data_IF_528372224196
#
_entry.id   IF_528372224196
#
_cell.length_a   1.000
_cell.length_b   1.000
_cell.length_c   1.000
_cell.angle_alpha   90.00
_cell.angle_beta   90.00
_cell.angle_gamma   90.00
#
_symmetry.space_group_name_H-M   'P 1'
#
loop_
_entity.id
_entity.type
_entity.pdbx_description
1 polymer ?
#
# COMPACT_ATOMS: atom_id res chain seq x y z
N UNK A 1 0.51 -5.99 -14.33
CA UNK A 1 0.81 -5.76 -13.22
C UNK A 1 1.72 -5.79 -12.36
N UNK A 2 2.44 -4.21 -11.81
CA UNK A 2 3.78 -4.76 -11.39
C UNK A 2 3.86 -4.51 -10.09
N UNK A 3 3.19 -3.70 -9.59
CA UNK A 3 3.46 -3.42 -7.88
C UNK A 3 3.50 -4.60 -7.42
N UNK A 4 3.12 -5.62 -7.04
CA UNK A 4 3.36 -6.71 -5.85
C UNK A 4 4.66 -7.61 -6.47
N UNK A 5 5.39 -7.37 -7.36
CA UNK A 5 6.70 -7.79 -7.94
C UNK A 5 7.73 -6.97 -7.61
N UNK A 6 7.31 -5.08 -8.03
CA UNK A 6 8.13 -4.20 -7.18
C UNK A 6 8.23 -4.46 -6.06
N UNK A 7 7.34 -4.55 -5.04
CA UNK A 7 7.42 -4.70 -3.45
C UNK A 7 8.06 -6.01 -3.22
N UNK A 8 7.93 -7.03 -3.49
CA UNK A 8 9.11 -8.25 -3.32
C UNK A 8 10.60 -7.50 -3.53
N UNK A 9 10.61 -7.36 -4.64
CA UNK A 9 12.16 -7.11 -5.28
C UNK A 9 12.31 -6.31 -4.09
N UNK A 10 11.77 -4.78 -3.96
CA UNK A 10 12.28 -4.08 -3.00
C UNK A 10 12.83 -4.40 -1.84
N UNK A 11 11.67 -5.30 -1.05
CA UNK A 11 12.13 -5.63 0.05
C UNK A 11 12.79 -6.57 0.45
N UNK A 12 13.53 -7.53 -0.69
CA UNK A 12 14.43 -8.01 -0.94
C UNK A 12 15.72 -7.55 -0.69
N UNK A 13 16.21 -6.48 -0.52
CA UNK A 13 16.67 -5.21 0.31
C UNK A 13 17.00 -5.29 1.51
N UNK A 14 17.80 -5.97 2.56
CA UNK A 14 17.86 -5.67 3.67
C UNK A 14 18.64 -4.04 3.97
N UNK A 15 18.28 -3.08 3.62
CA UNK A 15 18.51 -1.26 4.05
C UNK A 15 17.90 -0.48 4.75
N UNK A 16 17.25 -1.38 5.50
CA UNK A 16 16.21 -0.76 6.52
C UNK A 16 16.98 -0.91 8.25
N UNK A 17 17.72 0.03 8.03
CA UNK A 17 18.50 0.12 9.34
C UNK A 17 17.95 0.44 10.23
N UNK A 18 18.33 -0.22 11.77
CA UNK A 18 17.60 -0.01 12.94
C UNK A 18 18.45 0.94 13.69
N UNK A 19 18.18 1.32 15.15
CA UNK A 19 18.96 2.24 16.19
C UNK A 19 19.76 1.37 16.42
N UNK A 20 19.87 -0.06 16.44
CA UNK A 20 21.12 -1.00 17.21
C UNK A 20 22.15 -1.74 16.01
N UNK A 21 21.64 -1.00 14.40
CA UNK A 21 22.58 -1.25 13.65
C UNK A 21 22.35 -2.59 12.90
N UNK A 22 21.25 -3.07 13.34
CA UNK A 22 20.96 -4.02 12.09
C UNK A 22 20.13 -3.74 10.70
N UNK A 23 20.33 -4.48 9.62
CA UNK A 23 19.61 -3.94 8.61
C UNK A 23 19.02 -4.98 8.11
N UNK A 24 17.30 -4.42 8.20
CA UNK A 24 16.15 -5.24 7.87
C UNK A 24 15.52 -5.17 6.08
N UNK A 25 15.30 -6.51 6.19
CA UNK A 25 14.38 -6.38 4.62
C UNK A 25 12.99 -5.47 5.38
N UNK A 26 12.12 -5.77 6.37
CA UNK A 26 10.79 -5.17 6.68
C UNK A 26 11.33 -4.75 8.73
N UNK A 27 10.92 -3.94 8.70
CA UNK A 27 10.67 -3.20 10.33
C UNK A 27 9.50 -2.75 10.59
N UNK A 28 8.86 -3.64 11.39
CA UNK A 28 7.38 -3.28 12.20
C UNK A 28 7.16 -1.68 12.32
N UNK A 29 8.14 -0.69 12.64
CA UNK A 29 7.89 0.90 12.53
C UNK A 29 8.41 1.59 11.88
N UNK A 30 8.49 0.78 10.45
CA UNK A 30 8.95 1.30 9.00
C UNK A 30 7.99 1.47 8.27
N UNK A 31 7.46 2.92 7.62
CA UNK A 31 6.68 3.10 6.60
C UNK A 31 6.83 2.30 5.41
N UNK A 32 8.07 1.81 5.29
CA UNK A 32 8.69 1.30 3.90
C UNK A 32 7.78 0.75 2.91
N UNK A 33 7.56 -0.43 3.54
CA UNK A 33 6.41 -0.99 2.94
C UNK A 33 5.31 -0.60 2.26
N UNK A 34 4.86 0.51 3.08
CA UNK A 34 3.23 0.53 2.97
C UNK A 34 3.79 1.75 1.69
N UNK A 35 4.79 3.02 1.75
CA UNK A 35 4.95 3.75 0.47
C UNK A 35 5.55 2.77 -0.61
N UNK A 36 5.97 2.09 -0.51
CA UNK A 36 6.64 1.09 -1.73
C UNK A 36 5.26 0.42 -2.42
N UNK A 37 4.39 -0.50 -1.59
CA UNK A 37 3.22 -0.63 -2.37
C UNK A 37 2.34 0.22 -2.52
N UNK A 38 2.16 1.55 -2.36
CA UNK A 38 0.99 2.70 -2.60
C UNK A 38 1.70 2.95 -3.62
N UNK A 39 3.21 3.12 -4.12
CA UNK A 39 3.46 3.26 -4.89
C UNK A 39 3.73 2.52 -6.78
N UNK A 40 3.35 1.17 -6.10
CA UNK A 40 3.03 0.30 -7.06
C UNK A 40 1.87 0.45 -7.66
N UNK A 41 1.06 0.60 -6.74
CA UNK A 41 -0.57 1.70 -6.84
C UNK A 41 -0.75 1.92 -7.85
N UNK A 42 0.20 3.16 -7.39
CA UNK A 42 -0.25 4.31 -8.39
C UNK A 42 0.48 3.74 -9.63
N UNK A 43 1.52 3.40 -9.65
CA UNK A 43 2.32 3.40 -10.96
C UNK A 43 1.48 2.25 -12.05
N UNK A 44 0.87 1.15 -11.22
CA UNK A 44 0.10 0.38 -12.14
C UNK A 44 -1.54 1.21 -12.64
N UNK A 45 -2.14 2.29 -11.43
CA UNK A 45 -3.25 2.74 -12.11
C UNK A 45 -2.84 4.02 -12.89
N UNK A 46 -1.51 4.56 -12.94
CA UNK A 46 -1.01 5.21 -14.37
C UNK A 46 -1.53 4.34 -15.41
N UNK A 47 -0.76 3.30 -15.81
CA UNK A 47 -0.72 2.70 -16.91
C UNK A 47 -2.15 1.78 -17.11
N UNK A 48 -2.93 1.99 -16.23
CA UNK A 48 -4.04 1.71 -16.49
C UNK A 48 -5.13 2.64 -16.55
N UNK A 49 -5.45 3.65 -16.07
CA UNK A 49 -6.60 4.62 -16.21
C UNK A 49 -5.98 5.84 -17.49
N UNK A 50 -6.55 5.84 -18.53
CA UNK A 50 -6.25 7.00 -19.40
C UNK A 50 -6.36 8.05 -19.39
N UNK A 51 -8.09 8.06 -18.08
CA UNK A 51 -8.86 9.38 -17.25
C UNK A 51 -7.04 10.33 -16.31
N UNK A 52 -6.99 9.05 -15.34
CA UNK A 52 -5.94 9.83 -14.32
C UNK A 52 -4.88 10.56 -14.95
N UNK A 53 -4.11 9.85 -16.08
CA UNK A 53 -3.04 10.26 -16.90
C UNK A 53 -3.72 11.68 -17.61
N UNK A 54 -4.60 11.73 -17.96
CA UNK A 54 -4.98 12.80 -18.69
C UNK A 54 -4.93 14.13 -17.74
N UNK A 55 -5.84 13.78 -16.34
CA UNK A 55 -5.44 14.69 -15.63
C UNK A 55 -4.46 15.07 -14.38
N UNK A 56 -3.56 14.39 -14.71
CA UNK A 56 -1.61 14.39 -14.32
C UNK A 56 -1.37 15.57 -15.17
N UNK A 57 -1.31 14.90 -16.40
CA UNK A 57 -0.82 16.09 -18.06
C UNK A 57 -1.20 17.07 -18.12
N UNK A 58 -2.53 17.28 -17.39
CA UNK A 58 -3.21 18.66 -17.29
C UNK A 58 -2.85 19.23 -15.87
N UNK A 59 -1.81 18.84 -14.98
CA UNK A 59 -1.78 19.44 -13.70
C UNK A 59 -2.75 19.42 -12.82
N UNK A 60 -3.62 18.58 -13.16
CA UNK A 60 -5.01 19.13 -11.75
C UNK A 60 -5.38 17.91 -11.09
N UNK A 61 -4.60 16.53 -10.87
CA UNK A 61 -4.24 15.53 -9.93
C UNK A 61 -2.78 15.28 -9.67
N UNK A 62 -2.70 15.26 -8.03
CA UNK A 62 -1.19 15.38 -7.36
C UNK A 62 -1.46 14.38 -6.54
N UNK A 63 0.00 14.12 -5.90
CA UNK A 63 0.02 13.50 -4.82
C UNK A 63 0.68 14.18 -3.23
N UNK A 64 -0.21 13.40 -2.54
CA UNK A 64 0.31 13.75 -1.08
C UNK A 64 1.07 11.90 -0.06
N UNK A 65 1.35 12.21 0.58
CA UNK A 65 1.89 11.12 1.34
C UNK A 65 1.86 11.49 2.73
N UNK A 66 1.77 10.32 4.22
CA UNK A 66 1.36 11.06 5.37
C UNK A 66 0.31 12.06 5.68
N UNK A 67 -0.65 11.89 4.74
CA UNK A 67 -1.76 12.92 4.74
C UNK A 67 -2.79 12.63 5.66
N UNK A 68 -2.65 13.49 7.25
CA UNK A 68 -4.12 13.51 8.08
C UNK A 68 -5.45 13.63 7.34
N UNK A 69 -5.82 12.92 7.69
CA UNK A 69 -7.08 12.97 7.16
C UNK A 69 -8.31 12.81 8.62
N UNK A 70 -9.02 14.35 8.39
CA UNK A 70 -9.97 13.80 9.71
C UNK A 70 -11.67 13.61 9.52
N UNK A 71 -12.55 13.10 10.27
CA UNK A 71 -13.68 12.38 10.25
C UNK A 71 -14.10 13.08 11.53
N UNK A 72 -14.71 14.48 11.46
CA UNK A 72 -15.55 15.88 12.14
C UNK A 72 -16.59 14.85 13.19
N UNK A 73 -17.20 14.18 12.46
CA UNK A 73 -18.26 13.68 12.78
C UNK A 73 -18.55 12.32 14.30
N UNK A 74 -17.02 11.78 14.36
CA UNK A 74 -16.69 10.56 14.79
C UNK A 74 -15.44 11.33 15.34
N UNK A 75 -14.58 12.59 15.05
CA UNK A 75 -13.46 12.88 16.13
C UNK A 75 -12.58 11.72 15.94
N UNK A 76 -12.45 11.27 14.19
CA UNK A 76 -11.20 10.16 13.93
C UNK A 76 -10.12 11.33 13.12
N UNK A 77 -8.91 10.78 13.58
CA UNK A 77 -7.96 11.41 12.63
C UNK A 77 -6.95 10.18 12.59
N UNK A 78 -6.54 10.43 10.91
CA UNK A 78 -5.43 8.86 9.90
C UNK A 78 -4.46 9.53 9.31
N UNK A 79 -3.73 9.32 9.63
CA UNK A 79 -2.44 9.87 8.62
C UNK A 79 -2.23 8.73 7.44
N UNK A 80 -2.81 8.69 6.08
CA UNK A 80 -3.12 8.26 5.08
C UNK A 80 -1.72 7.86 4.67
N UNK A 81 -1.18 6.73 3.94
CA UNK A 81 0.06 6.05 3.44
C UNK A 81 0.39 7.35 2.04
N UNK A 82 -0.71 7.43 1.20
CA UNK A 82 -0.76 8.20 0.06
C UNK A 82 -2.12 8.52 -0.81
N UNK A 83 -1.90 9.84 -0.98
CA UNK A 83 -3.13 10.35 -1.85
C UNK A 83 -3.00 10.58 -3.17
N UNK A 84 -4.14 10.42 -4.01
CA UNK A 84 -4.32 11.07 -5.43
C UNK A 84 -5.05 12.79 -4.72
N UNK A 85 -4.63 13.59 -5.07
CA UNK A 85 -5.14 14.91 -4.59
C UNK A 85 -5.23 16.19 -6.05
N UNK A 86 -6.13 17.25 -5.47
CA UNK A 86 -5.76 18.15 -6.34
C UNK A 86 -5.40 19.26 -5.31
N UNK A 87 -4.22 19.96 -6.11
CA UNK A 87 -3.55 21.09 -4.91
C UNK A 87 -4.83 22.28 -4.05
N UNK A 88 -4.52 22.57 -3.15
CA UNK A 88 -4.88 23.47 -2.54
C UNK A 88 -4.72 24.52 -2.58
N UNK A 89 -2.82 25.01 -3.31
CA UNK A 89 -2.41 26.25 -3.64
C UNK A 89 -1.46 25.19 -4.99
N UNK A 90 -1.06 26.56 -5.91
CA UNK A 90 -0.08 26.60 -6.90
C UNK A 90 0.54 25.58 -6.39
N UNK A 91 0.98 24.17 -7.11
CA UNK A 91 2.34 23.21 -6.93
C UNK A 91 3.35 24.58 -7.07
N UNK A 92 4.70 24.16 -6.24
CA UNK A 92 5.73 24.97 -6.55
C UNK A 92 6.35 23.95 -7.31
N UNK A 93 7.53 24.32 -7.89
CA UNK A 93 8.29 23.81 -8.76
C UNK A 93 8.35 22.18 -8.21
N UNK A 94 8.11 21.34 -9.26
CA UNK A 94 7.56 19.47 -8.06
C UNK A 94 8.97 19.15 -8.22
N UNK A 95 9.55 19.44 -7.29
CA UNK A 95 10.74 19.07 -6.54
C UNK A 95 10.35 17.62 -6.36
N UNK A 96 9.48 16.75 -6.13
CA UNK A 96 9.01 15.79 -5.66
C UNK A 96 8.04 15.10 -6.46
N UNK A 97 9.05 14.70 -7.41
CA UNK A 97 7.92 13.36 -8.44
C UNK A 97 7.82 11.68 -7.74
N UNK A 98 6.80 10.93 -8.76
CA UNK A 98 6.64 9.66 -8.47
C UNK A 98 8.06 9.18 -8.46
N UNK A 99 8.93 9.57 -9.75
CA UNK A 99 10.19 9.04 -10.07
C UNK A 99 11.04 9.47 -8.87
N UNK A 100 11.09 10.88 -8.07
CA UNK A 100 11.62 11.09 -6.97
C UNK A 100 11.74 10.52 -5.91
N UNK A 101 9.95 9.92 -5.46
CA UNK A 101 9.93 9.21 -4.57
C UNK A 101 10.07 7.83 -4.46
N UNK A 102 10.55 7.08 -5.30
CA UNK A 102 10.84 5.79 -6.41
C UNK A 102 12.82 6.10 -5.68
N UNK A 103 13.08 6.91 -5.73
CA UNK A 103 14.51 6.71 -5.63
C UNK A 103 14.59 6.97 -3.92
N UNK A 104 13.82 7.66 -3.43
CA UNK A 104 13.80 8.48 -1.85
C UNK A 104 13.69 7.20 -1.34
N UNK A 105 12.66 6.19 -1.34
CA UNK A 105 12.44 4.63 -0.79
C UNK A 105 13.21 3.53 -1.54
N UNK A 106 14.06 3.76 -2.43
CA UNK A 106 15.25 2.57 -2.85
C UNK A 106 14.25 1.57 -3.53
N UNK A 107 13.41 2.35 -4.31
CA UNK A 107 12.65 1.22 -4.85
C UNK A 107 12.92 0.67 -6.32
N UNK A 108 13.35 -0.74 -6.23
CA UNK A 108 13.87 -1.82 -6.70
C UNK A 108 12.94 -1.86 -8.24
N UNK A 109 13.39 -1.30 -9.39
CA UNK A 109 12.93 -1.34 -10.91
C UNK A 109 13.47 -2.26 -11.79
N UNK A 110 12.96 -2.91 -12.49
CA UNK A 110 13.63 -3.49 -13.97
C UNK A 110 13.76 -2.34 -14.60
N UNK A 111 14.44 -2.48 -16.17
CA UNK A 111 14.65 -2.13 -17.27
C UNK A 111 12.94 -1.59 -17.98
N UNK A 112 12.15 -3.05 -18.08
CA UNK A 112 11.29 -3.04 -18.25
C UNK A 112 10.29 -1.75 -17.68
N UNK A 113 9.92 -1.76 -16.54
CA UNK A 113 9.59 -0.93 -15.53
C UNK A 113 9.96 0.40 -15.62
N UNK A 114 11.21 0.51 -15.66
CA UNK A 114 11.73 2.11 -15.69
C UNK A 114 11.63 2.81 -17.13
N UNK A 115 11.36 2.13 -18.26
CA UNK A 115 11.06 2.93 -19.47
C UNK A 115 9.93 2.81 -19.47
N UNK A 116 8.74 2.04 -19.05
CA UNK A 116 7.06 2.69 -18.57
C UNK A 116 7.03 3.66 -17.49
N UNK A 117 7.91 3.70 -17.00
CA UNK A 117 7.51 4.71 -15.49
C UNK A 117 8.08 5.81 -16.47
N UNK A 118 8.90 6.21 -17.38
CA UNK A 118 9.81 7.05 -18.39
C UNK A 118 8.58 8.08 -19.39
N UNK A 119 7.49 6.82 -19.89
CA UNK A 119 6.66 6.80 -20.23
C UNK A 119 5.03 7.98 -20.25
N UNK A 120 5.05 7.93 -18.90
CA UNK A 120 4.03 8.16 -17.84
C UNK A 120 4.18 9.24 -17.45
N UNK A 121 3.03 10.31 -17.57
CA UNK A 121 2.91 11.87 -17.07
C UNK A 121 3.80 12.39 -15.90
N UNK A 122 4.27 13.05 -15.30
CA UNK A 122 5.04 13.27 -14.24
C UNK A 122 4.04 13.77 -13.36
N UNK A 123 3.89 12.67 -11.92
CA UNK A 123 2.71 13.40 -11.04
C UNK A 123 3.77 13.55 -10.06
N UNK A 124 3.44 14.79 -10.29
CA UNK A 124 4.13 15.88 -8.38
C UNK A 124 3.66 16.01 -7.26
N UNK A 125 4.50 15.56 -6.33
CA UNK A 125 3.66 15.97 -5.21
C UNK A 125 3.23 17.45 -4.73
N UNK A 126 1.95 17.83 -4.49
CA UNK A 126 1.87 19.32 -4.10
C UNK A 126 1.15 19.04 -2.55
N UNK A 127 0.52 20.20 -1.55
CA UNK A 127 -0.03 20.34 -0.66
C UNK A 127 -1.66 20.03 -1.00
N UNK A 128 -1.89 19.10 -0.15
CA UNK A 128 -3.47 18.86 -0.28
C UNK A 128 -4.75 19.76 -0.43
N UNK A 129 -5.31 19.93 -1.38
CA UNK A 129 -6.56 20.30 -1.24
C UNK A 129 -7.79 18.98 -1.11
N UNK A 130 -8.30 18.67 -1.92
CA UNK A 130 -9.37 17.83 -2.33
C UNK A 130 -8.96 16.92 -2.47
N UNK A 131 -8.87 15.36 -1.47
CA UNK A 131 -8.34 14.31 -1.65
C UNK A 131 -9.68 13.21 -2.52
N UNK A 132 -8.87 12.52 -4.37
CA UNK A 132 -10.11 11.72 -4.52
C UNK A 132 -9.85 10.76 -5.05
N UNK A 133 -8.60 10.12 -4.22
CA UNK A 133 -7.97 8.63 -3.74
C UNK A 133 -7.19 8.53 -2.47
N UNK A 134 -7.66 8.12 -1.49
CA UNK A 134 -6.56 7.46 -0.40
C UNK A 134 -6.90 6.21 -0.63
N UNK A 135 -4.86 6.13 -0.41
CA UNK A 135 -4.42 4.49 -0.17
C UNK A 135 -3.94 4.48 1.60
N UNK A 136 -3.88 3.31 1.82
CA UNK A 136 -3.66 2.61 3.04
C UNK A 136 -3.28 1.37 2.51
N UNK A 137 -1.87 1.28 3.39
CA UNK A 137 -1.29 -0.29 3.16
C UNK A 137 -0.43 -0.92 4.60
N UNK A 138 -1.11 -2.08 4.88
CA UNK A 138 -0.42 -2.99 5.76
C UNK A 138 -0.19 -4.22 5.98
N UNK A 139 0.64 -4.83 6.69
CA UNK A 139 0.95 -5.89 6.56
C UNK A 139 1.23 -6.54 8.04
N UNK A 140 0.86 -8.24 7.87
CA UNK A 140 1.02 -9.08 8.63
C UNK A 140 2.00 -9.98 8.44
N UNK A 141 3.23 -9.81 9.06
CA UNK A 141 4.43 -10.55 8.56
C UNK A 141 4.76 -11.87 9.65
N UNK A 142 4.31 -10.99 10.96
CA UNK A 142 4.17 -12.58 12.35
C UNK A 142 3.41 -12.13 12.92
N UNK A 143 3.34 -13.17 14.64
CA UNK A 143 2.65 -13.22 15.23
C UNK A 143 0.99 -13.01 14.82
N UNK A 144 0.92 -14.04 14.01
CA UNK A 144 -0.39 -13.31 13.04
C UNK A 144 -1.64 -13.57 13.69
N UNK A 145 -1.99 -14.42 14.64
CA UNK A 145 -3.05 -14.37 15.59
C UNK A 145 -3.41 -13.42 16.13
N UNK A 146 -2.35 -12.49 16.74
CA UNK A 146 -2.29 -12.05 17.99
C UNK A 146 -2.52 -10.21 17.17
N UNK A 147 -1.93 -10.36 15.80
CA UNK A 147 -1.77 -9.19 15.31
C UNK A 147 -3.56 -9.00 14.17
N UNK A 148 -4.47 -10.21 14.27
CA UNK A 148 -5.32 -10.09 13.49
C UNK A 148 -6.61 -9.13 14.16
N UNK A 149 -6.48 -8.75 15.16
CA UNK A 149 -7.87 -7.74 15.40
C UNK A 149 -7.01 -5.93 15.32
N UNK A 150 -5.59 -6.18 15.65
CA UNK A 150 -5.54 -4.75 15.33
C UNK A 150 -5.42 -4.23 14.20
N UNK A 151 -4.85 -5.42 13.57
CA UNK A 151 -4.88 -5.14 11.68
C UNK A 151 -6.49 -4.76 11.03
N UNK A 152 -7.10 -5.83 11.75
CA UNK A 152 -8.67 -5.57 10.92
C UNK A 152 -9.27 -3.75 11.61
N UNK A 153 -8.85 -4.31 12.74
CA UNK A 153 -9.19 -2.30 13.26
C UNK A 153 -9.04 -1.17 12.50
N UNK A 154 -7.29 -1.49 12.27
CA UNK A 154 -6.30 -0.29 11.69
C UNK A 154 -7.04 -0.01 9.91
N UNK A 155 -7.52 -1.22 9.10
CA UNK A 155 -7.86 -0.74 8.25
C UNK A 155 -9.26 -0.64 7.82
N UNK A 156 -9.81 -0.92 8.76
CA UNK A 156 -11.61 -0.57 9.29
C UNK A 156 -11.65 0.85 9.51
N UNK A 157 -10.79 1.36 10.39
CA UNK A 157 -10.50 2.72 10.52
C UNK A 157 -10.08 3.56 9.40
N UNK A 158 -9.67 3.00 8.33
CA UNK A 158 -9.17 4.22 7.51
C UNK A 158 -9.97 4.22 6.88
N UNK A 159 -10.77 3.48 5.78
CA UNK A 159 -11.88 3.72 5.59
C UNK A 159 -13.02 4.07 5.63
N UNK A 160 -13.19 4.28 7.25
CA UNK A 160 -14.29 4.69 7.75
C UNK A 160 -13.96 6.61 7.94
N UNK A 161 -12.79 7.06 8.27
CA UNK A 161 -12.22 8.53 8.48
C UNK A 161 -11.99 8.95 7.20
N UNK A 162 -11.72 8.07 5.81
CA UNK A 162 -11.64 8.50 4.55
C UNK A 162 -13.40 8.98 4.18
N UNK A 163 -14.22 8.20 4.54
CA UNK A 163 -15.61 8.61 4.01
C UNK A 163 -16.21 9.06 5.17
N UNK A 164 -15.89 9.66 6.51
CA UNK A 164 -16.54 10.67 7.19
C UNK A 164 -15.91 12.21 7.45
N UNK A 165 -14.54 12.29 5.97
CA UNK A 165 -14.35 13.04 5.35
C UNK A 165 -15.14 13.41 4.50
N UNK A 166 -15.26 12.69 3.52
CA UNK A 166 -16.00 13.18 2.26
C UNK A 166 -16.52 11.80 1.15
N UNK A 167 -17.45 11.81 1.01
CA UNK A 167 -18.26 10.24 0.64
C UNK A 167 -17.46 10.67 -0.98
N UNK A 168 -17.03 11.57 -1.42
CA UNK A 168 -16.79 11.71 -2.84
C UNK A 168 -15.29 10.44 -3.10
N UNK A 169 -14.49 10.59 -2.26
CA UNK A 169 -12.78 9.88 -2.45
C UNK A 169 -13.16 8.51 -2.40
N UNK A 170 -11.97 8.24 -3.09
CA UNK A 170 -11.98 6.55 -3.52
C UNK A 170 -10.77 6.15 -1.87
N UNK A 171 -11.16 4.87 -1.22
CA UNK A 171 -11.25 4.38 -0.05
C UNK A 171 -10.46 2.94 -0.66
N UNK A 172 -9.29 3.27 -1.08
CA UNK A 172 -8.64 2.01 -1.50
C UNK A 172 -7.54 1.09 -0.26
N UNK A 173 -7.58 -0.07 0.12
CA UNK A 173 -6.93 -0.82 0.87
C UNK A 173 -5.95 -1.81 0.56
N UNK A 174 -4.84 -1.73 0.84
CA UNK A 174 -3.69 -3.03 0.52
C UNK A 174 -3.26 -3.86 1.78
N UNK A 175 -2.75 -5.11 1.47
CA UNK A 175 -2.38 -5.90 2.82
C UNK A 175 -1.77 -6.71 2.36
N UNK A 176 -0.47 -7.03 3.20
CA UNK A 176 0.44 -7.77 2.72
C UNK A 176 0.46 -9.01 3.83
N UNK A 177 0.42 -10.24 3.61
CA UNK A 177 0.56 -11.14 4.44
C UNK A 177 1.63 -11.86 4.29
N UNK A 178 2.31 -12.39 5.03
CA UNK A 178 3.47 -13.27 5.07
C UNK A 178 3.00 -14.70 5.35
N UNK A 179 3.85 -15.77 4.65
CA UNK A 179 3.60 -17.60 4.83
C UNK A 179 5.13 -17.81 4.93
N UNK A 180 5.77 -17.43 5.38
CA UNK A 180 6.99 -18.10 5.86
C UNK A 180 7.07 -18.76 7.09
N UNK A 181 7.51 -19.96 7.25
CA UNK A 181 7.15 -20.90 8.27
C UNK A 181 7.51 -20.50 9.62
N UNK A 182 8.85 -19.87 9.55
CA UNK A 182 9.56 -18.91 10.29
C UNK A 182 9.82 -17.17 10.29
N UNK A 183 10.13 -16.94 11.14
CA UNK A 183 10.64 -15.12 10.57
C UNK A 183 11.44 -14.57 12.04
N UNK A 184 12.33 -13.78 11.50
CA UNK A 184 12.98 -13.13 12.20
C UNK A 184 12.43 -11.94 12.69
N UNK A 185 11.97 -11.39 13.72
CA UNK A 185 11.13 -10.08 14.50
C UNK A 185 12.55 -9.13 14.79
N UNK A 186 12.28 -8.29 14.29
CA UNK A 186 13.43 -6.92 14.39
C UNK A 186 12.95 -6.53 16.46
N UNK A 187 11.66 -6.87 16.58
CA UNK A 187 11.41 -6.53 18.25
C UNK A 187 12.12 -7.61 19.19
N UNK A 188 11.86 -8.92 18.78
CA UNK A 188 12.90 -9.87 19.31
C UNK A 188 14.36 -9.88 18.98
N UNK A 189 14.93 -9.12 17.86
CA UNK A 189 16.29 -9.48 17.71
C UNK A 189 16.88 -8.38 17.57
N UNK A 190 16.82 -7.46 18.82
CA UNK A 190 17.38 -6.08 18.78
C UNK A 190 19.04 -6.02 19.33
N UNK A 191 19.31 -6.96 19.91
CA UNK A 191 20.85 -6.82 20.33
C UNK A 191 21.32 -8.35 20.09
N UNK A 192 20.75 -9.09 19.90
CA UNK A 192 21.57 -10.29 19.19
C UNK A 192 21.17 -11.28 18.10
N UNK A 193 20.78 -10.33 17.08
CA UNK A 193 20.72 -10.55 16.15
C UNK A 193 21.67 -11.55 15.46
N UNK A 194 23.14 -11.02 15.48
CA UNK A 194 24.19 -11.47 15.12
C UNK A 194 24.83 -12.50 15.45
N UNK A 195 24.25 -12.36 17.13
CA UNK A 195 24.98 -13.98 18.26
C UNK A 195 24.01 -14.70 18.28
N UNK A 196 22.49 -14.77 18.93
CA UNK A 196 21.92 -15.71 18.85
C UNK A 196 20.19 -15.31 18.70
N UNK A 197 20.07 -15.22 17.34
CA UNK A 197 18.85 -14.44 16.82
C UNK A 197 17.80 -15.44 17.43
N UNK A 198 16.47 -14.51 18.08
CA UNK A 198 15.22 -15.57 18.21
C UNK A 198 13.92 -15.52 16.81
N UNK A 199 13.74 -16.69 16.61
CA UNK A 199 13.33 -16.57 15.64
C UNK A 199 11.59 -16.80 15.79
N UNK A 200 10.98 -16.59 15.53
CA UNK A 200 9.39 -16.71 15.17
C UNK A 200 8.77 -17.95 14.38
N UNK A 201 8.25 -18.87 15.07
CA UNK A 201 7.48 -19.97 14.28
C UNK A 201 5.92 -19.91 14.11
N UNK A 202 5.84 -20.09 12.47
CA UNK A 202 4.34 -19.73 12.27
C UNK A 202 3.82 -21.40 11.60
N UNK A 203 2.11 -21.31 12.01
CA UNK A 203 1.77 -22.98 11.65
C UNK A 203 0.96 -22.39 10.32
N UNK A 204 2.19 -22.33 9.05
CA UNK A 204 1.67 -22.66 7.80
C UNK A 204 1.08 -23.06 7.12
N UNK A 205 0.14 -23.29 5.78
CA UNK A 205 -0.06 -22.05 5.69
C UNK A 205 -1.45 -21.56 6.59
N UNK A 206 -1.92 -22.53 7.84
CA UNK A 206 -2.92 -21.97 8.70
C UNK A 206 -3.15 -20.21 8.81
N UNK A 207 -1.84 -19.69 9.53
CA UNK A 207 -1.90 -18.67 9.93
C UNK A 207 -1.91 -17.50 8.62
N UNK A 208 -1.48 -17.75 7.90
CA UNK A 208 -1.80 -16.83 6.78
C UNK A 208 -3.22 -17.02 6.42
N UNK A 209 -4.00 -18.23 6.45
CA UNK A 209 -5.00 -18.40 6.10
C UNK A 209 -6.23 -17.47 6.81
N UNK A 210 -6.01 -17.82 8.57
CA UNK A 210 -6.51 -17.08 8.99
C UNK A 210 -6.61 -15.13 8.97
N UNK A 211 -5.27 -14.67 8.08
CA UNK A 211 -5.18 -13.97 8.38
C UNK A 211 -6.03 -13.06 7.04
N UNK A 212 -5.62 -13.89 5.81
CA UNK A 212 -6.24 -13.43 4.33
C UNK A 212 -7.67 -13.49 4.59
N UNK A 213 -8.52 -14.49 5.77
CA UNK A 213 -9.51 -14.41 6.03
C UNK A 213 -10.39 -13.39 6.97
N UNK A 214 -9.24 -12.89 7.71
CA UNK A 214 -9.85 -11.80 8.34
C UNK A 214 -10.27 -10.71 7.64
N UNK A 215 -9.43 -10.41 6.48
CA UNK A 215 -9.39 -9.32 6.05
C UNK A 215 -10.39 -9.10 4.98
N UNK A 216 -10.40 -10.42 4.15
CA UNK A 216 -12.19 -10.89 3.62
C UNK A 216 -13.26 -10.17 4.61
N UNK A 217 -13.13 -10.08 5.57
CA UNK A 217 -14.34 -9.37 6.64
C UNK A 217 -14.71 -8.08 6.48
N UNK A 218 -13.67 -6.96 6.03
CA UNK A 218 -13.66 -5.77 5.92
C UNK A 218 -14.98 -5.36 4.90
N UNK A 219 -15.58 -4.23 5.50
CA UNK A 219 -16.25 -4.03 4.38
C UNK A 219 -16.35 -3.44 3.04
N UNK A 220 -17.04 -3.37 2.49
CA UNK A 220 -16.68 -3.21 1.10
C UNK A 220 -18.27 -2.14 0.79
N UNK A 221 -17.82 -1.24 -0.32
CA UNK A 221 -18.89 -0.11 -0.71
C UNK A 221 -19.28 -0.58 -2.24
N UNK A 222 -20.90 -0.48 -2.44
CA UNK A 222 -20.72 -0.60 -3.94
C UNK A 222 -21.24 0.56 -4.38
N UNK A 223 -21.70 1.68 -3.41
CA UNK A 223 -22.09 3.09 -4.18
C UNK A 223 -21.19 4.08 -3.46
N UNK A 224 -21.61 5.61 -3.20
CA UNK A 224 -21.41 6.94 -2.67
C UNK A 224 -22.17 6.49 -1.44
N UNK A 225 -21.83 7.05 -0.35
CA UNK A 225 -22.37 7.15 1.01
C UNK A 225 -22.24 5.60 1.88
N UNK A 226 -22.52 4.57 0.97
CA UNK A 226 -22.18 3.60 1.93
C UNK A 226 -20.96 3.29 2.91
N UNK A 227 -20.65 2.93 3.83
CA UNK A 227 -19.16 2.71 4.29
C UNK A 227 -18.23 1.12 3.80
N UNK A 228 -17.23 1.51 3.71
CA UNK A 228 -16.04 0.33 3.22
C UNK A 228 -15.23 0.34 2.35
N UNK A 229 -14.49 -0.10 1.84
CA UNK A 229 -13.43 0.06 0.93
C UNK A 229 -13.86 0.34 -0.46
N UNK A 230 -13.48 0.93 -1.18
CA UNK A 230 -14.16 1.15 -3.11
C UNK A 230 -13.03 -0.28 -3.83
N UNK A 231 -12.06 -0.47 -3.05
CA UNK A 231 -11.44 -1.78 -3.41
C UNK A 231 -10.00 -1.92 -2.25
N UNK A 232 -9.42 -3.43 -2.30
CA UNK A 232 -9.01 -3.97 -1.52
C UNK A 232 -8.53 -5.03 -1.87
N UNK A 233 -6.98 -4.83 -2.15
CA UNK A 233 -5.83 -6.30 -2.60
C UNK A 233 -5.22 -6.71 -1.34
N UNK A 234 -5.03 -7.84 -1.77
CA UNK A 234 -4.29 -8.93 -0.26
C UNK A 234 -2.96 -9.44 -1.23
N UNK A 235 -2.19 -9.24 -0.89
CA UNK A 235 -0.88 -9.44 -1.77
C UNK A 235 -0.64 -10.69 -0.39
N UNK A 236 0.55 -12.22 -1.18
CA UNK A 236 0.95 -13.01 0.13
C UNK A 236 2.05 -12.94 -0.58
N UNK A 237 2.94 -12.99 0.46
CA UNK A 237 4.44 -13.04 0.30
C UNK A 237 5.43 -13.96 1.10
N UNK A 238 6.26 -14.77 0.89
CA UNK A 238 7.29 -15.63 1.71
C UNK A 238 8.72 -14.57 2.29
N UNK A 239 8.66 -14.07 3.03
CA UNK A 239 9.59 -12.93 3.68
C UNK A 239 10.22 -13.88 5.23
N UNK A 240 10.99 -14.24 4.99
CA UNK A 240 12.09 -14.83 6.22
C UNK A 240 12.82 -13.94 7.28
N UNK A 241 12.74 -12.14 6.78
CA UNK A 241 13.47 -11.31 7.24
C UNK A 241 15.37 -11.81 7.90
N UNK A 242 15.36 -12.42 6.93
CA UNK A 242 16.94 -12.64 7.20
C UNK A 242 17.81 -12.18 6.37
N UNK A 243 17.43 -11.60 5.55
CA UNK A 243 18.38 -11.23 4.25
C UNK A 243 18.00 -11.97 3.18
N UNK A 244 17.18 -13.12 2.82
CA UNK A 244 17.11 -13.99 2.02
C UNK A 244 16.14 -13.44 0.86
N UNK A 245 15.81 -13.51 -0.14
CA UNK A 245 15.07 -13.08 -1.05
C UNK A 245 13.44 -13.32 -0.89
N UNK A 246 12.91 -12.41 -0.69
CA UNK A 246 11.66 -12.25 -0.52
C UNK A 246 10.82 -12.53 -1.80
N UNK A 247 9.82 -13.57 -1.73
CA UNK A 247 9.25 -14.41 -2.42
C UNK A 247 7.92 -13.81 -2.65
N UNK A 248 7.09 -13.69 -4.36
CA UNK A 248 5.51 -13.49 -4.17
C UNK A 248 5.13 -14.63 -4.55
N UNK A 249 4.18 -15.24 -3.55
CA UNK A 249 2.70 -15.68 -3.23
C UNK A 249 1.81 -16.32 -4.42
N UNK A 250 1.53 -16.75 -5.50
CA UNK A 250 0.54 -16.87 -6.11
C UNK A 250 -0.53 -17.87 -6.52
N UNK A 251 0.13 -18.96 -5.33
CA UNK A 251 -0.93 -20.18 -4.75
C UNK A 251 -1.94 -20.00 -3.87
N UNK A 252 -2.85 -20.38 -3.45
CA UNK A 252 -4.02 -20.18 -2.19
C UNK A 252 -2.73 -20.50 -0.90
N UNK A 253 -2.87 -19.68 -0.13
CA UNK A 253 -4.08 -18.87 0.24
C UNK A 253 -4.57 -17.28 -0.53
N UNK A 254 -3.27 -17.03 -1.37
CA UNK A 254 -3.20 -15.45 -1.99
C UNK A 254 -4.16 -16.07 -2.89
N UNK A 255 -5.03 -14.96 -2.67
CA UNK A 255 -6.49 -14.27 -3.92
C UNK A 255 -5.72 -14.58 -5.19
N UNK A 256 -6.72 -15.42 -6.10
CA UNK A 256 -6.74 -16.31 -7.36
C UNK A 256 -7.16 -15.21 -7.71
N UNK A 257 -6.56 -14.95 -9.75
CA UNK A 257 -7.30 -14.20 -10.86
C UNK A 257 -8.76 -14.05 -11.24
N UNK A 258 -9.26 -13.02 -11.32
CA UNK A 258 -10.66 -13.09 -11.30
C UNK A 258 -11.22 -12.90 -9.57
N UNK A 259 -11.08 -13.49 -8.27
CA UNK A 259 -10.65 -12.47 -6.83
C UNK A 259 -10.78 -11.18 -6.88
N UNK A 260 -11.72 -10.58 -6.11
CA UNK A 260 -12.08 -9.40 -6.15
C UNK A 260 -11.16 -8.42 -4.96
N UNK A 261 -10.61 -9.27 -4.52
CA UNK A 261 -9.14 -9.08 -3.62
C UNK A 261 -7.95 -9.47 -4.32
N UNK A 262 -7.91 -9.85 -4.82
CA UNK A 262 -6.41 -10.19 -6.34
C UNK A 262 -6.03 -8.31 -6.77
N UNK A 263 -4.75 -8.47 -6.48
CA UNK A 263 -4.09 -7.32 -6.52
C UNK A 263 -4.88 -6.50 -8.50
N UNK A 264 -4.79 -7.13 -9.70
CA UNK A 264 -5.20 -6.51 -11.02
C UNK A 264 -6.48 -6.23 -10.67
N UNK A 265 -7.46 -7.16 -9.99
CA UNK A 265 -9.19 -6.61 -9.68
C UNK A 265 -9.30 -5.53 -9.33
N UNK A 266 -8.79 -5.45 -8.42
CA UNK A 266 -8.03 -3.99 -7.28
C UNK A 266 -7.89 -2.79 -7.86
N UNK A 267 -6.95 -2.91 -8.67
CA UNK A 267 -6.56 -1.58 -9.61
C UNK A 267 -7.46 -1.56 -11.34
N UNK A 268 -8.07 -2.45 -11.78
CA UNK A 268 -8.99 -2.18 -12.25
C UNK A 268 -10.10 -1.69 -12.14
N UNK A 269 -10.93 -2.32 -10.74
CA UNK A 269 -11.91 -1.54 -9.75
C UNK A 269 -11.02 0.35 -9.50
N UNK A 270 -10.38 0.39 -9.50
CA UNK A 270 -10.17 1.48 -8.76
C UNK A 270 -10.25 2.85 -10.15
N UNK A 271 -9.04 2.25 -11.10
CA UNK A 271 -9.48 2.87 -12.56
C UNK A 271 -10.92 2.93 -13.27
N UNK A 272 -11.55 2.17 -12.71
CA UNK A 272 -13.12 2.32 -13.37
C UNK A 272 -13.67 3.56 -12.63
N UNK A 273 -13.76 3.18 -10.94
CA UNK A 273 -14.14 4.16 -10.33
C UNK A 273 -13.69 5.67 -10.40
N UNK A 274 -12.38 5.63 -10.91
CA UNK A 274 -11.99 6.70 -11.02
C UNK A 274 -12.55 7.68 -12.12
N UNK A 275 -12.68 6.99 -13.64
CA UNK A 275 -13.07 7.13 -14.33
C UNK A 275 -14.78 7.74 -14.57
N UNK A 276 -15.77 6.91 -13.72
CA UNK A 276 -16.72 6.88 -13.35
C UNK A 276 -16.93 8.45 -12.49
N UNK A 277 -16.17 8.73 -11.44
CA UNK A 277 -16.54 9.64 -10.54
C UNK A 277 -15.88 11.19 -10.85
N UNK A 278 -14.82 10.72 -11.70
CA UNK A 278 -14.07 12.17 -11.60
C UNK A 278 -14.19 12.62 -13.32
N UNK A 279 -14.73 11.98 -13.71
CA UNK A 279 -15.25 12.13 -15.38
C UNK A 279 -14.94 13.49 -15.82
N UNK A 280 -15.44 14.63 -15.12
CA UNK A 280 -15.34 15.98 -14.85
C UNK A 280 -15.09 16.83 -14.26
N UNK A 281 -13.68 15.83 -13.82
CA UNK A 281 -12.90 16.56 -12.89
C UNK A 281 -12.01 17.55 -14.24
N UNK A 282 -11.86 19.08 -13.91
CA UNK A 282 -10.83 19.84 -15.11
C UNK A 282 -11.94 20.74 -15.12
#
# INVERSE_FOLDING_TARGET
>A
MHGPAILVRTLSKADRRDRFGNDWQYHSRSDHHSKVACWGIVFDLLRSSPLLRRHVEAGVVHFGINHEMRDFVHDRKKNLDLVLCTASSAPGRAEKTLVAMAADYGIVLNDTEKAELAKLPALGRAPVGSVLMALEAKACMTAHQRALPRLYDELNSSHLTVHGATDQAIAAGFAMVNIASRYLSPDLNKKNRATDPEWSEHKQPRDAELAVDKIRQLPKRSKTGDTGYDALAIVVIDCVNDGSPVGLVSSPPAPQPGDIYHYASMIDRLAHIYATRFKDLG
#
